data_IF_011291210759
#
_entry.id   IF_011291210759
#
_cell.length_a   1.000
_cell.length_b   1.000
_cell.length_c   1.000
_cell.angle_alpha   90.00
_cell.angle_beta   90.00
_cell.angle_gamma   90.00
#
_symmetry.space_group_name_H-M   'P 1'
#
loop_
_entity.id
_entity.type
_entity.pdbx_description
1 polymer ?
#
# COMPACT_ATOMS: atom_id res chain seq x y z
N UNK A 1 6.98 2.84 -11.51
CA UNK A 1 6.09 4.02 -11.11
C UNK A 1 4.63 4.01 -11.40
N UNK A 2 3.96 2.93 -12.18
CA UNK A 2 2.46 2.69 -11.89
C UNK A 2 1.55 2.21 -10.83
N UNK A 3 2.57 1.47 -10.31
CA UNK A 3 1.91 1.26 -8.68
C UNK A 3 1.90 2.31 -7.70
N UNK A 4 3.27 3.05 -7.15
CA UNK A 4 2.67 4.10 -6.34
C UNK A 4 2.00 5.31 -7.17
N UNK A 5 1.72 5.45 -8.12
CA UNK A 5 0.85 6.48 -8.74
C UNK A 5 -0.57 5.75 -8.63
N UNK A 6 -1.01 4.60 -8.85
CA UNK A 6 -2.34 4.07 -8.34
C UNK A 6 -2.47 4.07 -6.42
N UNK A 7 -1.45 3.75 -6.58
CA UNK A 7 -1.78 3.91 -5.18
C UNK A 7 -2.11 5.77 -4.34
N UNK A 8 -1.50 6.63 -4.88
CA UNK A 8 -1.07 8.06 -4.47
C UNK A 8 -3.10 8.63 -4.99
N UNK A 9 -3.51 8.14 -5.81
CA UNK A 9 -4.78 8.20 -6.76
C UNK A 9 -6.21 7.47 -5.78
N UNK A 10 -5.91 6.37 -5.83
CA UNK A 10 -6.77 5.48 -5.02
C UNK A 10 -7.03 5.53 -3.58
N UNK A 11 -5.97 6.16 -2.86
CA UNK A 11 -5.47 6.17 -1.34
C UNK A 11 -5.29 7.50 -0.57
N UNK A 12 -4.44 8.10 -1.62
CA UNK A 12 -4.11 9.27 -0.70
C UNK A 12 -5.08 10.55 -1.23
N UNK A 13 -6.24 10.16 -1.41
CA UNK A 13 -7.27 11.24 -2.04
C UNK A 13 -6.77 11.79 -3.25
N UNK A 14 -5.37 11.51 -4.38
CA UNK A 14 -5.21 12.43 -5.38
C UNK A 14 -4.22 13.44 -5.35
N UNK A 15 -4.14 14.31 -6.48
CA UNK A 15 -3.80 15.29 -6.19
C UNK A 15 -4.27 16.50 -7.14
N UNK A 16 -4.45 18.01 -6.48
CA UNK A 16 -4.85 18.68 -6.90
C UNK A 16 -3.70 19.40 -8.14
N UNK A 17 -2.14 19.41 -8.21
CA UNK A 17 -1.50 19.60 -8.94
C UNK A 17 -0.82 18.79 -8.97
N UNK A 18 0.38 18.84 -10.40
CA UNK A 18 0.66 18.01 -11.08
C UNK A 18 2.14 17.51 -10.13
N UNK A 19 2.43 18.69 -9.49
CA UNK A 19 3.73 18.95 -8.76
C UNK A 19 3.63 18.19 -7.15
N UNK A 20 2.39 18.42 -6.63
CA UNK A 20 2.00 17.23 -5.97
C UNK A 20 1.60 15.94 -5.90
N UNK A 21 1.09 15.57 -6.74
CA UNK A 21 1.31 14.40 -7.41
C UNK A 21 2.50 13.59 -7.77
N UNK A 22 3.43 14.43 -8.32
CA UNK A 22 4.78 13.70 -8.24
C UNK A 22 5.86 13.68 -6.64
N UNK A 23 5.42 14.44 -5.74
CA UNK A 23 5.93 15.04 -4.68
C UNK A 23 5.78 14.00 -4.00
N UNK A 24 4.05 13.12 -3.85
CA UNK A 24 3.59 12.31 -3.25
C UNK A 24 3.77 10.78 -3.83
N UNK A 25 4.08 10.87 -4.72
CA UNK A 25 4.66 9.43 -5.52
C UNK A 25 5.85 9.18 -5.24
N UNK A 26 6.63 10.06 -5.28
CA UNK A 26 8.62 10.20 -4.89
C UNK A 26 8.33 9.60 -2.93
N UNK A 27 7.44 10.30 -2.29
CA UNK A 27 7.07 9.91 -0.91
C UNK A 27 7.03 8.54 -0.60
N UNK A 28 5.91 7.74 -1.56
CA UNK A 28 5.61 6.44 -1.45
C UNK A 28 7.18 5.44 -1.71
N UNK A 29 7.84 6.08 -3.15
CA UNK A 29 8.83 5.18 -3.87
C UNK A 29 10.18 4.97 -2.90
N UNK A 30 10.03 6.10 -2.22
CA UNK A 30 11.34 6.01 -1.16
C UNK A 30 10.94 5.49 0.21
N UNK A 31 9.70 5.11 0.43
CA UNK A 31 9.04 4.41 1.34
C UNK A 31 9.36 3.25 1.37
N UNK A 32 8.79 2.72 0.43
CA UNK A 32 8.84 1.35 -0.63
C UNK A 32 10.35 1.12 -0.23
N UNK A 33 11.73 1.87 -0.90
CA UNK A 33 12.70 1.59 -0.96
C UNK A 33 13.52 1.35 0.81
N UNK A 34 12.94 1.92 1.63
CA UNK A 34 13.73 1.81 2.90
C UNK A 34 12.92 0.62 3.30
N UNK A 35 11.63 0.31 3.14
CA UNK A 35 11.40 -1.19 3.55
C UNK A 35 12.06 -2.57 2.89
N UNK A 36 12.24 -2.47 1.70
CA UNK A 36 13.37 -3.44 0.92
C UNK A 36 14.41 -3.19 1.60
N UNK A 37 15.03 -2.40 2.10
CA UNK A 37 16.29 -2.00 2.90
C UNK A 37 16.72 -2.89 4.09
N UNK A 38 15.70 -2.51 4.78
CA UNK A 38 15.18 -2.81 6.42
C UNK A 38 14.90 -4.59 6.33
N UNK A 39 14.17 -4.87 5.45
CA UNK A 39 13.63 -6.26 5.61
C UNK A 39 14.30 -7.42 4.41
N UNK A 40 14.68 -8.42 4.84
CA UNK A 40 14.98 -9.59 3.97
C UNK A 40 13.68 -10.20 3.43
N UNK A 41 14.47 -10.86 2.47
CA UNK A 41 13.59 -11.35 1.52
C UNK A 41 13.02 -12.34 2.13
N UNK A 42 11.46 -12.81 2.27
CA UNK A 42 10.81 -14.04 2.74
C UNK A 42 10.58 -14.71 1.43
N UNK A 43 10.87 -15.83 2.22
CA UNK A 43 10.59 -17.31 1.27
C UNK A 43 9.11 -17.40 0.60
N UNK A 44 8.95 -18.11 -0.36
CA UNK A 44 7.73 -17.68 -0.48
C UNK A 44 6.36 -18.00 -0.02
N UNK A 45 6.89 -19.86 0.69
CA UNK A 45 5.82 -20.39 1.81
C UNK A 45 5.96 -19.50 2.44
N UNK A 46 6.88 -18.49 2.93
CA UNK A 46 6.77 -17.48 4.60
C UNK A 46 5.63 -16.28 4.22
N UNK A 47 5.82 -15.82 2.81
CA UNK A 47 5.04 -15.32 2.45
C UNK A 47 3.39 -15.10 2.25
N UNK A 48 3.47 -16.31 1.79
CA UNK A 48 2.00 -16.92 1.24
C UNK A 48 1.32 -16.72 2.60
N UNK A 49 1.71 -17.91 3.55
CA UNK A 49 1.33 -17.89 4.96
C UNK A 49 0.83 -16.19 5.84
N UNK A 50 2.10 -15.43 5.75
CA UNK A 50 1.98 -14.40 6.33
C UNK A 50 0.14 -13.61 5.48
N UNK A 51 0.35 -13.30 4.14
CA UNK A 51 -0.94 -12.90 3.24
C UNK A 51 -2.08 -13.26 3.54
N UNK A 52 -2.63 -14.77 3.79
CA UNK A 52 -3.36 -15.43 3.78
C UNK A 52 -4.35 -15.27 5.27
N UNK A 53 -3.17 -15.31 6.63
CA UNK A 53 -2.92 -15.08 8.30
C UNK A 53 -3.49 -13.41 8.76
N UNK A 54 -3.08 -12.88 7.65
CA UNK A 54 -2.65 -11.41 8.38
C UNK A 54 -3.75 -10.43 7.46
N UNK A 55 -2.82 -9.89 5.95
CA UNK A 55 -3.70 -9.18 5.34
C UNK A 55 -5.01 -9.37 4.70
N UNK A 56 -5.00 -10.67 4.28
CA UNK A 56 -6.69 -10.97 3.55
C UNK A 56 -7.76 -10.71 5.24
N UNK A 57 -7.54 -11.11 6.29
CA UNK A 57 -8.57 -10.75 7.50
C UNK A 57 -8.71 -9.55 7.56
N UNK A 58 -7.49 -8.73 7.15
CA UNK A 58 -7.16 -7.22 7.67
C UNK A 58 -8.07 -6.49 6.50
N UNK A 59 -7.97 -7.07 5.41
CA UNK A 59 -9.07 -6.51 4.11
C UNK A 59 -10.35 -6.55 4.43
N UNK A 60 -10.86 -7.57 5.12
CA UNK A 60 -11.95 -8.22 5.08
C UNK A 60 -12.69 -7.07 6.48
N UNK A 61 -12.02 -7.06 7.21
CA UNK A 61 -12.38 -6.26 8.30
C UNK A 61 -12.50 -4.97 8.36
N UNK A 62 -11.44 -4.51 7.61
CA UNK A 62 -11.91 -3.01 6.58
C UNK A 62 -13.26 -2.91 5.55
N UNK A 63 -13.38 -3.94 5.02
CA UNK A 63 -13.87 -3.66 3.50
C UNK A 63 -15.75 -3.99 4.52
N UNK A 64 -15.80 -4.66 5.99
CA UNK A 64 -16.97 -4.40 6.73
C UNK A 64 -17.32 -3.59 7.17
N UNK A 65 -16.31 -2.77 7.93
CA UNK A 65 -16.32 -1.58 8.28
C UNK A 65 -16.62 -0.25 7.81
N UNK A 66 -16.51 -0.65 6.41
CA UNK A 66 -16.57 0.48 5.34
C UNK A 66 -18.01 0.52 5.22
N UNK A 67 -18.65 -0.82 5.22
CA UNK A 67 -19.99 -0.93 4.43
C UNK A 67 -21.39 -0.52 6.04
N UNK A 68 -20.63 -0.53 7.28
CA UNK A 68 -21.44 -0.11 8.58
C UNK A 68 -21.07 1.09 8.91
N UNK A 69 -19.87 1.74 8.33
CA UNK A 69 -19.90 3.41 8.65
C UNK A 69 -19.08 3.92 7.55
N UNK A 70 -19.66 3.88 6.10
CA UNK A 70 -19.45 4.51 4.93
C UNK A 70 -18.52 5.84 4.97
#
# INVERSE_FOLDING_TARGET
>A
FVLPAFTVNMFFGGAANPVEFLAKCLGVVIFLSVLDIIHPRYRIDQGFRFFFKWILPLAFIDFIRSLIWP
#
